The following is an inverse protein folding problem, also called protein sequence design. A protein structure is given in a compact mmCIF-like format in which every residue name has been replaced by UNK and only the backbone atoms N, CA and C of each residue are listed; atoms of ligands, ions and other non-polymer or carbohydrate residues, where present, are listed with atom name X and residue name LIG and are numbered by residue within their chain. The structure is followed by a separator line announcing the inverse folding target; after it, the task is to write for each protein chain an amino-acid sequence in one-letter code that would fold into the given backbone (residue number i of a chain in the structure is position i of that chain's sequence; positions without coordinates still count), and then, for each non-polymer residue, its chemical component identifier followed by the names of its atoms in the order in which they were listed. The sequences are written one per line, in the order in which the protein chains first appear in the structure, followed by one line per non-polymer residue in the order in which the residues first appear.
data_IF_063955391218
#
_entry.id   IF_063955391218
#
_cell.length_a   1.000
_cell.length_b   1.000
_cell.length_c   1.000
_cell.angle_alpha   90.00
_cell.angle_beta   90.00
_cell.angle_gamma   90.00
#
_symmetry.space_group_name_H-M   'P 1'
#
loop_
_entity.id
_entity.type
_entity.pdbx_description
1 polymer ?
#
# COMPACT_ATOMS: atom_id res chain seq x y z
N UNK A 1 15.66 -8.66 -7.18
CA UNK A 1 16.20 -6.68 -7.86
C UNK A 1 15.84 -6.03 -6.61
N UNK A 2 15.18 -4.91 -7.45
CA UNK A 2 14.92 -3.38 -6.42
C UNK A 2 13.87 -2.92 -7.69
N UNK A 3 12.13 -3.24 -6.88
CA UNK A 3 11.48 -1.98 -7.80
C UNK A 3 11.13 -1.04 -6.89
N UNK A 4 10.23 0.04 -7.89
CA UNK A 4 10.01 1.35 -7.45
C UNK A 4 8.55 1.21 -6.90
N UNK A 5 7.63 1.67 -5.93
CA UNK A 5 6.08 1.75 -5.40
C UNK A 5 6.00 3.31 -5.56
N UNK A 6 5.09 3.67 -6.42
CA UNK A 6 4.95 5.58 -6.31
C UNK A 6 3.66 5.50 -5.82
N UNK A 7 3.55 6.43 -4.76
CA UNK A 7 2.27 6.54 -4.19
C UNK A 7 1.97 7.91 -5.07
N UNK A 8 0.44 8.19 -6.09
CA UNK A 8 0.58 8.87 -6.82
C UNK A 8 -1.11 9.89 -6.40
N UNK A 9 -1.85 11.21 -5.90
CA UNK A 9 -2.30 11.65 -6.22
C UNK A 9 -2.74 12.47 -7.57
N UNK A 10 -4.11 13.46 -6.97
CA UNK A 10 -4.39 14.43 -8.04
C UNK A 10 -4.72 14.10 -9.40
N UNK A 11 -5.14 12.97 -9.13
CA UNK A 11 -5.74 12.26 -10.38
C UNK A 11 -5.12 11.37 -11.41
N UNK A 12 -3.88 11.22 -10.38
CA UNK A 12 -2.62 10.27 -11.09
C UNK A 12 -2.57 8.64 -10.37
N UNK A 13 -2.70 8.04 -11.29
CA UNK A 13 -2.85 6.35 -10.75
C UNK A 13 -1.62 5.91 -9.71
N UNK A 14 -1.62 5.45 -8.95
CA UNK A 14 -0.46 4.48 -8.62
C UNK A 14 0.32 3.84 -9.08
N UNK A 15 1.82 3.42 -9.27
CA UNK A 15 2.50 2.24 -10.00
C UNK A 15 3.73 2.01 -9.42
N UNK A 16 3.51 0.66 -9.86
CA UNK A 16 4.51 -0.20 -9.46
C UNK A 16 5.90 -0.54 -10.58
N UNK A 17 6.48 0.08 -10.73
CA UNK A 17 7.69 0.03 -11.89
C UNK A 17 9.02 -0.92 -11.52
N UNK A 18 8.70 -2.19 -12.46
CA UNK A 18 9.45 -3.26 -11.90
C UNK A 18 11.11 -3.11 -12.62
N UNK A 19 11.99 -3.51 -12.06
CA UNK A 19 13.31 -3.30 -12.59
C UNK A 19 13.70 -4.05 -13.72
N UNK A 20 14.21 -4.06 -14.52
CA UNK A 20 15.08 -4.49 -16.11
C UNK A 20 16.68 -5.25 -14.98
N UNK A 21 17.17 -5.09 -14.34
CA UNK A 21 18.11 -5.66 -13.62
C UNK A 21 19.16 -4.97 -13.56
N UNK A 22 18.93 -3.39 -14.26
CA UNK A 22 20.16 -2.77 -14.79
C UNK A 22 19.75 -0.95 -14.23
N UNK A 23 18.35 -1.44 -12.95
CA UNK A 23 17.96 -0.03 -12.49
C UNK A 23 17.28 0.56 -13.90
N UNK A 24 16.73 0.43 -14.58
CA UNK A 24 15.50 0.57 -15.77
C UNK A 24 14.13 0.18 -15.29
N UNK A 25 13.31 0.96 -15.14
CA UNK A 25 12.02 1.25 -14.48
C UNK A 25 10.65 1.45 -15.71
N UNK A 26 11.09 0.55 -16.95
CA UNK A 26 9.97 1.01 -18.30
C UNK A 26 8.76 0.60 -18.22
N UNK A 27 8.52 -0.54 -17.22
CA UNK A 27 7.33 -1.05 -17.15
C UNK A 27 6.59 -0.88 -15.71
N UNK A 28 5.56 0.41 -16.01
CA UNK A 28 4.61 0.07 -14.39
C UNK A 28 3.49 -0.05 -14.52
N UNK A 29 2.98 -1.13 -13.66
CA UNK A 29 1.64 -1.46 -13.36
C UNK A 29 1.22 -1.35 -12.59
N UNK A 30 -0.46 -0.67 -12.63
CA UNK A 30 -1.15 0.20 -12.23
C UNK A 30 -1.56 -0.10 -11.06
N UNK A 31 -1.96 0.00 -9.81
CA UNK A 31 -2.86 -0.35 -8.93
C UNK A 31 -3.69 0.75 -8.53
N UNK A 32 -4.95 0.28 -7.24
CA UNK A 32 -5.58 1.12 -6.78
C UNK A 32 -6.69 1.44 -8.10
N UNK A 33 -7.43 2.54 -7.85
CA UNK A 33 -8.45 2.67 -8.30
C UNK A 33 -8.43 4.27 -9.76
N UNK A 34 -6.29 4.45 -9.61
CA UNK A 34 -6.37 5.07 -10.89
C UNK A 34 -6.76 6.48 -10.37
N UNK A 35 -6.88 7.05 -9.60
CA UNK A 35 -7.52 8.15 -8.99
C UNK A 35 -7.33 8.55 -7.37
N UNK A 36 -6.67 7.45 -6.83
CA UNK A 36 -6.27 7.75 -4.92
C UNK A 36 -5.48 8.73 -4.93
N UNK A 37 -5.96 9.28 -3.66
CA UNK A 37 -4.86 10.13 -2.96
C UNK A 37 -3.72 9.81 -2.41
N UNK A 38 -3.39 8.92 -2.45
CA UNK A 38 -1.90 8.19 -1.75
C UNK A 38 -1.15 9.16 -1.19
N UNK A 39 -0.87 9.05 0.04
CA UNK A 39 0.25 10.09 0.88
C UNK A 39 1.62 9.25 0.74
N UNK A 40 1.35 7.77 1.80
CA UNK A 40 2.47 7.10 1.56
C UNK A 40 2.15 5.18 1.17
N UNK A 41 2.99 4.82 1.27
CA UNK A 41 2.65 3.19 0.94
C UNK A 41 3.84 2.47 1.73
N UNK A 42 3.42 1.38 2.47
CA UNK A 42 4.46 0.43 2.70
C UNK A 42 4.41 -0.78 2.19
N UNK A 43 5.48 -1.93 2.32
CA UNK A 43 5.79 -3.24 1.29
C UNK A 43 6.00 -4.13 2.63
N UNK A 44 5.11 -4.93 2.39
CA UNK A 44 5.67 -6.05 3.17
C UNK A 44 4.96 -7.40 3.03
N UNK A 45 4.85 -8.78 3.41
CA UNK A 45 4.05 -9.80 3.26
C UNK A 45 3.19 -9.97 4.37
N UNK A 46 1.71 -9.26 4.12
CA UNK A 46 0.53 -9.08 4.70
C UNK A 46 -0.31 -10.38 4.89
N UNK A 47 0.01 -11.20 3.83
CA UNK A 47 -0.94 -12.55 4.07
C UNK A 47 -0.04 -14.02 4.15
N UNK A 48 1.14 -13.65 4.29
CA UNK A 48 2.18 -14.50 4.46
C UNK A 48 2.28 -15.65 3.49
N UNK A 49 2.19 -15.52 2.19
CA UNK A 49 2.34 -16.27 1.26
C UNK A 49 3.49 -15.99 0.15
N UNK A 50 4.58 -14.86 0.82
CA UNK A 50 5.81 -15.04 0.68
C UNK A 50 5.96 -14.12 -0.27
N UNK A 51 5.36 -13.05 -0.77
CA UNK A 51 5.00 -11.85 -1.33
C UNK A 51 5.12 -10.62 -1.15
N UNK A 52 5.67 -9.83 -1.45
CA UNK A 52 5.38 -8.08 -0.86
C UNK A 52 3.93 -7.92 -1.64
N UNK A 53 3.16 -7.56 -0.68
CA UNK A 53 1.88 -6.34 -1.03
C UNK A 53 2.37 -5.31 -1.13
N UNK A 54 1.19 -4.50 -0.77
CA UNK A 54 1.33 -3.28 -0.77
C UNK A 54 0.11 -2.18 -0.34
N UNK A 55 0.53 -1.88 1.25
CA UNK A 55 -0.61 -1.12 2.20
C UNK A 55 -0.31 0.35 1.64
N UNK A 56 -1.47 1.28 1.68
CA UNK A 56 -1.29 2.97 1.24
C UNK A 56 -1.97 3.40 2.41
N UNK A 57 -1.56 4.56 2.76
CA UNK A 57 -2.55 5.28 3.28
C UNK A 57 -2.57 6.54 2.78
N UNK A 58 -4.19 6.97 2.37
CA UNK A 58 -4.69 8.02 1.68
C UNK A 58 -5.42 8.85 2.47
N UNK A 59 -5.56 10.17 1.57
CA UNK A 59 -6.38 11.04 2.19
C UNK A 59 -8.05 11.24 1.82
N UNK A 60 -8.55 11.37 3.03
CA UNK A 60 -10.14 11.74 2.25
C UNK A 60 -10.85 10.72 1.89
N UNK A 61 -10.22 9.51 1.82
CA UNK A 61 -10.61 7.71 1.49
C UNK A 61 -9.82 7.12 2.18
N UNK A 62 -10.75 5.59 2.31
CA UNK A 62 -10.00 4.32 2.81
C UNK A 62 -8.91 3.88 2.29
N UNK A 63 -7.98 3.63 3.89
CA UNK A 63 -6.83 2.73 3.08
C UNK A 63 -6.66 1.05 3.01
N UNK A 64 -6.18 1.06 1.91
CA UNK A 64 -6.48 -0.64 1.32
C UNK A 64 -4.43 -1.48 1.17
N UNK A 65 -4.61 -2.77 1.59
CA UNK A 65 -3.99 -3.48 1.28
C UNK A 65 -4.19 -4.35 0.01
N UNK A 66 -3.17 -4.11 -1.10
CA UNK A 66 -3.31 -4.74 -2.04
C UNK A 66 -2.32 -6.00 -2.13
N UNK A 67 -3.13 -7.22 -2.70
CA UNK A 67 -2.19 -8.53 -2.69
C UNK A 67 -1.39 -8.83 -4.05
N UNK A 68 -0.15 -9.06 -3.83
CA UNK A 68 0.56 -9.83 -5.09
C UNK A 68 0.61 -10.93 -5.18
N UNK A 69 -0.30 -11.76 -5.76
CA UNK A 69 -0.91 -13.28 -6.40
C UNK A 69 -0.22 -14.00 -6.82
N UNK A 70 1.48 -13.61 -7.35
CA UNK A 70 2.59 -13.75 -8.55
C UNK A 70 1.69 -13.08 -9.52
N UNK A 71 0.87 -12.66 -10.09
CA UNK A 71 0.83 -11.73 -11.39
C UNK A 71 1.45 -10.23 -10.40
N UNK A 72 1.93 -9.41 -10.95
CA UNK A 72 1.95 -8.11 -10.71
C UNK A 72 1.44 -6.75 -10.78
N UNK A 73 -0.35 -7.45 -11.08
CA UNK A 73 -1.55 -6.52 -11.62
C UNK A 73 -1.89 -6.36 -10.41
N UNK A 74 -1.74 -6.73 -9.23
CA UNK A 74 -2.44 -5.70 -7.54
C UNK A 74 -3.91 -5.87 -7.71
N UNK A 75 -4.55 -7.05 -8.48
CA UNK A 75 -6.07 -6.84 -8.27
C UNK A 75 -6.92 -7.04 -7.11
N UNK A 76 -6.38 -7.45 -6.33
CA UNK A 76 -7.08 -8.21 -5.12
C UNK A 76 -6.43 -7.17 -3.98
N UNK A 77 -7.60 -6.89 -3.50
CA UNK A 77 -7.50 -5.72 -1.92
C UNK A 77 -8.40 -5.76 -1.30
N UNK A 78 -8.20 -5.87 0.05
CA UNK A 78 -8.48 -5.06 0.85
C UNK A 78 -8.48 -4.38 1.96
N UNK A 79 -9.89 -3.52 2.52
CA UNK A 79 -9.99 -2.47 2.99
C UNK A 79 -9.89 -2.86 4.56
N UNK A 80 -8.81 -1.60 5.24
CA UNK A 80 -8.37 -1.90 6.80
C UNK A 80 -8.88 -1.03 7.49
N UNK A 81 -9.55 0.17 7.09
CA UNK A 81 -10.34 0.93 8.12
C UNK A 81 -11.42 1.57 7.07
N UNK A 82 -12.56 1.97 8.09
CA UNK A 82 -14.01 2.43 7.66
C UNK A 82 -14.19 4.01 7.54
N UNK A 83 -13.14 4.52 7.80
CA UNK A 83 -12.74 5.92 7.67
C UNK A 83 -12.39 6.28 6.28
N UNK A 84 -12.97 8.16 5.95
CA UNK A 84 -12.19 9.08 5.57
C UNK A 84 -11.10 9.89 6.26
N UNK A 85 -10.29 9.06 6.64
CA UNK A 85 -9.44 9.72 7.49
C UNK A 85 -8.01 10.04 6.74
N UNK A 86 -7.21 11.06 7.12
CA UNK A 86 -6.46 11.70 6.14
C UNK A 86 -5.48 10.93 7.11
N UNK A 87 -5.03 9.85 6.65
CA UNK A 87 -4.19 9.17 6.24
C UNK A 87 -2.12 9.66 5.39
N UNK A 88 -1.80 9.85 6.67
CA UNK A 88 -0.52 10.78 5.97
C UNK A 88 0.46 9.76 5.76
N UNK A 89 1.46 9.14 6.48
CA UNK A 89 2.10 7.30 6.70
C UNK A 89 1.88 6.14 7.52
N UNK A 90 2.55 5.53 6.49
CA UNK A 90 2.49 4.12 6.99
C UNK A 90 3.35 3.63 7.19
N UNK A 91 3.70 2.80 7.97
CA UNK A 91 5.02 1.98 8.17
C UNK A 91 4.49 0.24 8.55
N UNK A 92 5.59 -0.66 8.15
CA UNK A 92 5.14 -1.88 7.90
C UNK A 92 6.34 -2.47 9.27
N UNK A 93 5.84 -2.92 10.48
CA UNK A 93 6.57 -3.79 11.25
C UNK A 93 6.04 -4.84 11.98
N UNK A 94 6.30 -5.82 12.87
CA UNK A 94 6.09 -6.92 13.78
C UNK A 94 5.85 -6.25 15.07
N UNK A 95 4.72 -5.81 15.67
CA UNK A 95 4.75 -5.17 16.74
C UNK A 95 4.64 -5.73 17.97
N UNK A 96 4.16 -7.09 18.10
CA UNK A 96 4.14 -7.97 18.90
C UNK A 96 4.49 -8.82 18.89
N UNK A 97 5.63 -9.05 18.09
CA UNK A 97 6.27 -10.24 17.91
C UNK A 97 5.89 -11.52 17.52
N UNK A 98 5.14 -11.82 16.90
CA UNK A 98 4.48 -13.06 16.36
C UNK A 98 5.02 -13.37 15.02
N UNK A 99 5.86 -12.55 14.34
CA UNK A 99 6.13 -12.59 12.84
C UNK A 99 5.46 -12.49 12.18
N UNK A 100 4.08 -11.97 12.22
CA UNK A 100 3.26 -11.36 11.15
C UNK A 100 4.17 -9.58 11.15
N UNK A 101 3.57 -9.04 10.04
CA UNK A 101 3.93 -7.57 9.85
C UNK A 101 2.29 -6.63 10.43
N UNK A 102 2.34 -6.21 11.50
CA UNK A 102 1.69 -4.88 11.50
C UNK A 102 1.86 -3.65 10.92
N UNK A 103 0.01 -3.18 10.94
CA UNK A 103 0.48 -1.35 9.95
C UNK A 103 0.45 -0.25 11.35
N UNK A 104 1.45 0.05 11.46
CA UNK A 104 0.99 1.96 11.85
C UNK A 104 0.94 2.67 11.14
N UNK A 105 -0.27 3.04 11.07
CA UNK A 105 -0.77 4.25 10.63
C UNK A 105 -1.02 6.02 11.22
N UNK A 106 -0.46 6.76 10.63
CA UNK A 106 -0.51 8.26 10.88
C UNK A 106 -1.78 8.76 10.38
N UNK A 107 -2.22 9.04 11.32
CA UNK A 107 -3.59 9.82 10.80
C UNK A 107 -3.72 11.59 11.56
N UNK A 108 -4.33 12.32 10.50
CA UNK A 108 -5.05 13.38 11.35
C UNK A 108 -6.39 13.83 11.64
N UNK A 109 -7.16 13.54 12.32
CA UNK A 109 -9.06 13.47 12.68
C UNK A 109 -9.59 12.27 12.02
N UNK A 110 -10.76 12.35 13.26
CA UNK A 110 -11.24 11.29 13.70
C UNK A 110 -10.25 9.85 14.72
N UNK A 111 -11.38 9.46 15.54
CA UNK A 111 -10.79 8.49 16.45
C UNK A 111 -10.93 7.08 15.58
N UNK A 112 -9.60 6.46 15.64
CA UNK A 112 -9.47 5.20 15.17
C UNK A 112 -10.85 4.44 15.88
N UNK A 113 -11.66 3.75 15.13
CA UNK A 113 -12.87 2.66 15.95
C UNK A 113 -12.58 1.45 15.21
N UNK A 114 -11.62 1.10 16.69
CA UNK A 114 -11.75 -0.66 16.25
C UNK A 114 -12.95 -1.18 16.95
N UNK A 115 -13.67 -1.80 16.16
CA UNK A 115 -14.57 -2.85 16.51
C UNK A 115 -14.23 -4.29 15.90
#
# INVERSE_FOLDING_TARGET
DVDLVLANRDGQGNKVYLNNGQLGFDIGVPFGTGRDETRSVAVADFNGDGRPDIATANIGEPNYIYFNSGDPSFKESVKFDASSSNSFSITAIDLDFDGDQDLVVANAGVKMQFT
#
